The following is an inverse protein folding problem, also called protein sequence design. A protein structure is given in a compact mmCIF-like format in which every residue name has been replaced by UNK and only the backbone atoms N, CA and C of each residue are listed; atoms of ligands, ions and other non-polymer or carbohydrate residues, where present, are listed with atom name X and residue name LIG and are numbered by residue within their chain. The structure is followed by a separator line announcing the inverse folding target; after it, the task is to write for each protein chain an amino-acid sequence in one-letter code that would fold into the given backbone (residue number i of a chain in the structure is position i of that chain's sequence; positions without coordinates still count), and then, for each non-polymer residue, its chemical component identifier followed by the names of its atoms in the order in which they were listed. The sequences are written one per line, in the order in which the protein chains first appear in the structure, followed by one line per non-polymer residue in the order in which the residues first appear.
data_IF_149320305968
#
_entry.id   IF_149320305968
#
_cell.length_a   1.000
_cell.length_b   1.000
_cell.length_c   1.000
_cell.angle_alpha   90.00
_cell.angle_beta   90.00
_cell.angle_gamma   90.00
#
_symmetry.space_group_name_H-M   'P 1'
#
loop_
_entity.id
_entity.type
_entity.pdbx_description
1 polymer ?
2 non-polymer ?
3 water ?
#
# COMPACT_ATOMS: atom_id res chain seq x y z
N UNK A 1 22.39 -0.80 8.93
CA UNK A 1 23.42 -0.15 8.06
C UNK A 1 23.57 -0.88 6.73
N UNK A 2 24.84 -1.10 6.28
CA UNK A 2 25.11 -1.88 5.05
C UNK A 2 24.63 -3.35 5.12
N UNK A 3 23.97 -3.83 4.06
CA UNK A 3 23.43 -5.21 4.04
C UNK A 3 24.17 -6.14 3.08
N UNK A 4 24.26 -7.41 3.47
CA UNK A 4 25.01 -8.42 2.73
C UNK A 4 24.44 -8.80 1.37
N UNK A 5 24.79 -9.99 0.90
CA UNK A 5 24.26 -10.51 -0.35
C UNK A 5 22.82 -10.94 -0.14
N UNK A 6 22.11 -11.19 -1.24
CA UNK A 6 20.76 -11.72 -1.16
C UNK A 6 20.70 -13.03 -0.35
N UNK A 7 21.76 -13.84 -0.48
CA UNK A 7 21.88 -15.12 0.18
C UNK A 7 21.93 -14.98 1.71
N UNK A 8 22.72 -14.02 2.19
CA UNK A 8 22.77 -13.69 3.62
C UNK A 8 21.38 -13.31 4.14
N UNK A 9 20.67 -12.50 3.36
CA UNK A 9 19.35 -12.03 3.75
C UNK A 9 18.33 -13.19 3.82
N UNK A 10 18.32 -14.03 2.79
CA UNK A 10 17.41 -15.18 2.76
C UNK A 10 17.90 -16.36 3.59
N UNK A 11 19.13 -16.24 4.11
CA UNK A 11 19.79 -17.31 4.88
C UNK A 11 19.01 -17.78 6.12
N UNK A 12 18.04 -16.98 6.57
CA UNK A 12 17.20 -17.39 7.67
C UNK A 12 15.73 -17.61 7.34
N UNK A 13 15.42 -17.53 6.06
CA UNK A 13 14.09 -17.88 5.56
C UNK A 13 13.96 -19.40 5.39
N UNK A 14 12.93 -19.97 5.99
CA UNK A 14 12.80 -21.43 6.06
C UNK A 14 11.97 -22.04 4.93
N UNK A 15 11.57 -21.21 3.99
CA UNK A 15 10.80 -21.69 2.83
C UNK A 15 11.33 -21.11 1.54
N UNK A 16 12.65 -21.02 1.43
CA UNK A 16 13.29 -20.57 0.20
C UNK A 16 13.21 -21.74 -0.78
N UNK A 17 12.79 -21.45 -2.00
CA UNK A 17 12.65 -22.48 -3.02
C UNK A 17 13.61 -22.20 -4.18
N UNK A 18 14.26 -23.27 -4.65
CA UNK A 18 15.06 -23.22 -5.86
C UNK A 18 14.18 -23.01 -7.11
N UNK A 19 14.54 -22.00 -7.92
CA UNK A 19 13.91 -21.72 -9.21
C UNK A 19 13.85 -22.95 -10.12
N UNK A 20 12.66 -23.19 -10.65
CA UNK A 20 12.46 -24.18 -11.69
C UNK A 20 11.44 -23.64 -12.66
N UNK A 21 11.93 -23.13 -13.78
CA UNK A 21 11.04 -22.71 -14.84
C UNK A 21 11.00 -23.82 -15.85
N UNK A 22 9.79 -24.11 -16.32
CA UNK A 22 9.60 -25.12 -17.36
C UNK A 22 8.36 -24.81 -18.17
N UNK A 23 8.25 -25.48 -19.31
CA UNK A 23 7.11 -25.29 -20.19
C UNK A 23 6.44 -26.63 -20.41
N UNK A 24 5.14 -26.68 -20.15
CA UNK A 24 4.37 -27.90 -20.34
C UNK A 24 3.21 -27.57 -21.28
N UNK A 25 3.36 -27.95 -22.55
CA UNK A 25 2.35 -27.68 -23.58
C UNK A 25 2.29 -26.21 -24.01
N UNK A 26 1.12 -25.59 -23.83
CA UNK A 26 0.87 -24.19 -24.23
C UNK A 26 0.98 -23.24 -23.03
N UNK A 27 1.71 -23.66 -21.99
CA UNK A 27 1.76 -22.95 -20.72
C UNK A 27 3.18 -22.81 -20.19
N UNK A 28 3.44 -21.69 -19.53
CA UNK A 28 4.73 -21.44 -18.88
C UNK A 28 4.55 -21.56 -17.36
N UNK A 29 5.45 -22.30 -16.72
CA UNK A 29 5.35 -22.52 -15.28
C UNK A 29 6.55 -22.01 -14.47
N UNK A 30 6.28 -21.61 -13.24
CA UNK A 30 7.30 -21.33 -12.24
C UNK A 30 7.09 -22.26 -11.05
N UNK A 31 7.77 -23.41 -11.03
CA UNK A 31 7.64 -24.36 -9.91
C UNK A 31 6.23 -24.89 -9.61
N UNK A 32 5.56 -25.38 -10.64
CA UNK A 32 4.16 -25.80 -10.53
C UNK A 32 3.15 -24.63 -10.49
N UNK A 33 3.64 -23.38 -10.37
CA UNK A 33 2.77 -22.21 -10.51
C UNK A 33 2.66 -21.83 -12.00
N UNK A 34 1.48 -22.05 -12.59
CA UNK A 34 1.25 -21.75 -14.01
C UNK A 34 0.99 -20.28 -14.26
N UNK A 35 1.73 -19.70 -15.21
CA UNK A 35 1.63 -18.27 -15.54
C UNK A 35 0.35 -17.99 -16.33
N UNK A 36 -0.57 -17.26 -15.71
CA UNK A 36 -1.78 -16.84 -16.40
C UNK A 36 -1.48 -15.53 -17.12
N UNK A 37 -1.20 -14.48 -16.34
CA UNK A 37 -0.78 -13.19 -16.90
C UNK A 37 0.02 -12.35 -15.89
N UNK A 38 0.65 -11.29 -16.40
CA UNK A 38 1.27 -10.27 -15.56
C UNK A 38 0.23 -9.19 -15.28
N UNK A 39 -0.02 -8.92 -14.00
CA UNK A 39 -1.13 -8.06 -13.58
C UNK A 39 -0.86 -6.58 -13.79
N UNK A 40 0.37 -6.17 -13.54
CA UNK A 40 0.84 -4.85 -13.95
C UNK A 40 2.31 -4.88 -14.31
N UNK A 41 2.70 -4.11 -15.31
CA UNK A 41 4.11 -3.83 -15.53
C UNK A 41 4.48 -2.51 -14.85
N UNK A 42 4.96 -2.60 -13.61
CA UNK A 42 5.51 -1.43 -12.93
C UNK A 42 6.89 -1.09 -13.48
N UNK A 43 7.04 -1.25 -14.81
CA UNK A 43 8.33 -1.21 -15.50
C UNK A 43 9.33 -2.16 -14.83
N UNK A 44 9.66 -1.86 -13.58
CA UNK A 44 10.38 -2.79 -12.71
C UNK A 44 9.41 -3.77 -12.02
N UNK A 45 9.18 -3.59 -10.71
CA UNK A 45 8.38 -4.52 -9.90
C UNK A 45 7.92 -5.74 -10.69
N UNK A 46 6.66 -5.71 -11.14
CA UNK A 46 6.03 -6.77 -11.95
C UNK A 46 5.41 -7.88 -11.08
N UNK A 47 4.08 -8.00 -11.19
CA UNK A 47 3.34 -9.02 -10.44
C UNK A 47 2.67 -10.00 -11.42
N UNK A 48 3.01 -11.28 -11.28
CA UNK A 48 2.52 -12.32 -12.17
C UNK A 48 1.41 -13.10 -11.49
N UNK A 49 0.27 -13.22 -12.18
CA UNK A 49 -0.87 -13.97 -11.68
C UNK A 49 -0.71 -15.42 -12.13
N UNK A 50 -0.77 -16.34 -11.16
CA UNK A 50 -0.55 -17.74 -11.44
C UNK A 50 -1.63 -18.61 -10.84
N UNK A 51 -1.71 -19.83 -11.38
CA UNK A 51 -2.57 -20.87 -10.86
C UNK A 51 -1.72 -22.03 -10.35
N UNK A 52 -2.21 -22.69 -9.30
CA UNK A 52 -1.61 -23.88 -8.73
C UNK A 52 -2.65 -24.52 -7.82
N UNK A 53 -3.01 -25.77 -8.11
CA UNK A 53 -4.03 -26.51 -7.36
C UNK A 53 -5.36 -25.77 -7.21
N UNK A 54 -5.90 -25.28 -8.32
CA UNK A 54 -7.17 -24.52 -8.32
C UNK A 54 -7.18 -23.27 -7.43
N UNK A 55 -5.99 -22.77 -7.06
CA UNK A 55 -5.87 -21.51 -6.35
C UNK A 55 -5.10 -20.47 -7.18
N UNK A 56 -5.55 -19.22 -7.12
CA UNK A 56 -4.85 -18.12 -7.79
C UNK A 56 -3.81 -17.53 -6.86
N UNK A 57 -2.61 -17.30 -7.38
CA UNK A 57 -1.49 -16.71 -6.62
C UNK A 57 -1.01 -15.43 -7.27
N UNK A 58 -0.26 -14.63 -6.52
CA UNK A 58 0.40 -13.46 -7.09
C UNK A 58 1.87 -13.49 -6.72
N UNK A 59 2.70 -13.61 -7.74
CA UNK A 59 4.13 -13.77 -7.57
C UNK A 59 4.81 -12.53 -8.11
N UNK A 60 5.56 -11.84 -7.25
CA UNK A 60 6.23 -10.62 -7.67
C UNK A 60 7.61 -10.98 -8.19
N UNK A 61 7.89 -10.59 -9.43
CA UNK A 61 9.20 -10.85 -10.02
C UNK A 61 10.17 -9.77 -9.55
N UNK A 62 11.45 -10.13 -9.52
CA UNK A 62 12.49 -9.21 -9.17
C UNK A 62 13.75 -9.72 -9.85
N UNK A 63 14.52 -8.80 -10.41
CA UNK A 63 15.71 -9.20 -11.14
C UNK A 63 16.93 -8.41 -10.69
N UNK A 64 17.83 -9.09 -9.96
CA UNK A 64 19.09 -8.49 -9.52
C UNK A 64 19.75 -7.80 -10.70
N UNK A 65 19.98 -8.55 -11.77
CA UNK A 65 20.79 -8.07 -12.89
C UNK A 65 20.16 -6.90 -13.65
N UNK A 66 18.88 -6.64 -13.40
CA UNK A 66 18.23 -5.45 -13.93
C UNK A 66 18.20 -4.34 -12.88
N UNK A 67 18.00 -4.75 -11.63
CA UNK A 67 17.81 -3.82 -10.53
C UNK A 67 19.09 -3.13 -10.08
N UNK A 68 20.22 -3.82 -10.27
CA UNK A 68 21.52 -3.26 -9.84
C UNK A 68 22.09 -2.26 -10.84
N UNK A 69 21.52 -2.22 -12.04
CA UNK A 69 21.89 -1.27 -13.09
C UNK A 69 21.18 0.08 -12.92
N UNK A 70 19.99 0.05 -12.33
CA UNK A 70 19.22 1.26 -12.07
C UNK A 70 19.65 1.94 -10.76
N UNK A 71 20.44 3.00 -10.91
CA UNK A 71 21.14 3.63 -9.78
C UNK A 71 20.97 5.13 -9.78
N UNK A 72 20.75 5.68 -8.58
CA UNK A 72 20.57 7.11 -8.40
C UNK A 72 21.51 7.66 -7.32
N UNK A 73 21.74 8.98 -7.37
CA UNK A 73 22.45 9.69 -6.33
C UNK A 73 21.58 9.76 -5.08
N UNK A 74 22.18 9.44 -3.93
CA UNK A 74 21.49 9.52 -2.63
C UNK A 74 22.07 10.67 -1.79
N UNK A 75 23.26 11.11 -2.17
CA UNK A 75 24.00 12.20 -1.52
C UNK A 75 24.31 11.88 -0.06
N UNK A 76 25.60 11.89 0.25
CA UNK A 76 26.12 11.27 1.47
C UNK A 76 26.02 12.16 2.71
N UNK A 77 26.87 11.83 3.69
CA UNK A 77 27.00 12.59 4.93
C UNK A 77 28.32 13.36 4.92
N UNK A 78 29.22 12.97 4.03
CA UNK A 78 30.62 13.39 4.09
C UNK A 78 31.14 14.14 2.86
N UNK A 79 30.22 14.73 2.08
CA UNK A 79 30.57 15.50 0.88
C UNK A 79 31.11 14.62 -0.27
N UNK A 80 31.43 13.37 0.04
CA UNK A 80 31.85 12.37 -0.93
C UNK A 80 30.60 11.62 -1.38
N UNK A 81 30.19 11.86 -2.63
CA UNK A 81 28.91 11.35 -3.15
C UNK A 81 28.70 9.84 -2.92
N UNK A 82 27.53 9.48 -2.38
CA UNK A 82 27.10 8.09 -2.31
C UNK A 82 26.08 7.82 -3.41
N UNK A 83 25.82 6.54 -3.67
CA UNK A 83 24.98 6.13 -4.79
C UNK A 83 24.26 4.80 -4.48
N UNK A 84 22.94 4.81 -4.45
CA UNK A 84 22.17 3.59 -4.20
C UNK A 84 21.58 3.05 -5.48
N UNK A 85 21.64 1.74 -5.66
CA UNK A 85 20.96 1.09 -6.76
C UNK A 85 19.55 0.67 -6.30
N UNK A 86 18.68 0.35 -7.25
CA UNK A 86 17.36 -0.15 -6.87
C UNK A 86 17.43 -1.59 -6.34
N UNK A 87 18.62 -2.20 -6.43
CA UNK A 87 18.90 -3.51 -5.84
C UNK A 87 19.20 -3.39 -4.36
N UNK A 88 19.83 -2.29 -3.95
CA UNK A 88 20.04 -1.95 -2.54
C UNK A 88 18.69 -1.86 -1.83
N UNK A 89 17.78 -1.10 -2.42
CA UNK A 89 16.44 -0.95 -1.90
C UNK A 89 15.74 -2.27 -1.79
N UNK A 90 15.96 -3.14 -2.78
CA UNK A 90 15.33 -4.46 -2.77
C UNK A 90 15.86 -5.32 -1.62
N UNK A 91 17.14 -5.22 -1.31
CA UNK A 91 17.71 -5.94 -0.19
C UNK A 91 17.01 -5.55 1.10
N UNK A 92 16.72 -4.26 1.29
CA UNK A 92 15.91 -3.82 2.44
C UNK A 92 14.50 -4.42 2.44
N UNK A 93 13.86 -4.39 1.28
CA UNK A 93 12.51 -4.90 1.15
C UNK A 93 12.51 -6.39 1.46
N UNK A 94 13.50 -7.10 0.94
CA UNK A 94 13.64 -8.53 1.22
C UNK A 94 13.64 -8.83 2.71
N UNK A 95 14.40 -8.07 3.48
CA UNK A 95 14.49 -8.27 4.90
C UNK A 95 13.10 -8.19 5.51
N UNK A 96 12.38 -7.13 5.18
CA UNK A 96 11.08 -6.88 5.75
C UNK A 96 10.10 -7.96 5.29
N UNK A 97 10.00 -8.16 3.98
CA UNK A 97 9.14 -9.20 3.41
C UNK A 97 9.41 -10.52 4.13
N UNK A 98 10.67 -10.68 4.49
CA UNK A 98 11.15 -11.89 5.10
C UNK A 98 10.65 -12.04 6.54
N UNK A 99 10.19 -10.94 7.15
CA UNK A 99 9.64 -11.04 8.50
C UNK A 99 8.21 -10.52 8.77
N UNK A 100 7.53 -9.99 7.75
CA UNK A 100 6.08 -9.72 7.86
C UNK A 100 5.30 -11.04 7.87
N UNK A 101 4.71 -11.39 9.02
CA UNK A 101 3.75 -12.50 9.13
C UNK A 101 2.54 -12.02 9.94
N UNK A 102 1.45 -11.67 9.29
CA UNK A 102 0.27 -11.12 9.99
C UNK A 102 -0.98 -11.20 9.14
N UNK A 103 -2.11 -11.52 9.78
CA UNK A 103 -3.39 -11.75 9.08
C UNK A 103 -4.00 -10.52 8.40
N UNK A 104 -3.60 -9.32 8.82
CA UNK A 104 -4.03 -8.06 8.18
C UNK A 104 -3.02 -7.50 7.17
N UNK A 105 -1.85 -8.13 7.02
CA UNK A 105 -0.88 -7.73 6.00
C UNK A 105 -0.70 -8.85 4.99
N UNK A 106 -0.48 -8.48 3.73
CA UNK A 106 -0.18 -9.47 2.70
C UNK A 106 1.18 -10.09 3.01
N UNK A 107 1.17 -11.38 3.30
CA UNK A 107 2.33 -12.10 3.77
C UNK A 107 2.77 -13.13 2.72
N UNK A 108 4.07 -13.17 2.40
CA UNK A 108 4.57 -14.09 1.39
C UNK A 108 4.44 -15.55 1.83
N UNK A 109 4.11 -16.44 0.90
CA UNK A 109 3.95 -17.84 1.27
C UNK A 109 5.24 -18.63 1.08
N UNK A 110 6.15 -18.08 0.30
CA UNK A 110 7.45 -18.70 0.04
C UNK A 110 8.21 -17.83 -0.93
N UNK A 111 9.53 -18.01 -0.99
CA UNK A 111 10.34 -17.23 -1.92
C UNK A 111 11.11 -18.13 -2.89
N UNK A 112 10.95 -17.89 -4.19
CA UNK A 112 11.59 -18.71 -5.20
C UNK A 112 12.78 -17.92 -5.76
N UNK A 113 13.94 -18.56 -5.85
CA UNK A 113 15.13 -17.84 -6.28
C UNK A 113 16.27 -18.72 -6.74
N UNK A 114 17.12 -18.15 -7.58
CA UNK A 114 18.44 -18.69 -7.89
C UNK A 114 19.49 -17.69 -7.44
N UNK A 115 19.02 -16.66 -6.71
CA UNK A 115 19.86 -15.56 -6.22
C UNK A 115 20.14 -14.51 -7.28
N UNK A 116 19.33 -14.50 -8.33
CA UNK A 116 19.34 -13.44 -9.33
C UNK A 116 17.89 -13.05 -9.59
N UNK A 117 17.11 -14.01 -10.08
CA UNK A 117 15.67 -13.84 -10.21
C UNK A 117 14.97 -14.25 -8.93
N UNK A 118 14.05 -13.40 -8.48
CA UNK A 118 13.28 -13.71 -7.28
C UNK A 118 11.80 -13.63 -7.58
N UNK A 119 11.08 -14.70 -7.26
CA UNK A 119 9.62 -14.74 -7.38
C UNK A 119 9.07 -14.91 -5.98
N UNK A 120 8.34 -13.92 -5.50
CA UNK A 120 7.82 -13.99 -4.14
C UNK A 120 6.34 -14.32 -4.15
N UNK A 121 6.02 -15.51 -3.65
CA UNK A 121 4.65 -16.02 -3.71
C UNK A 121 3.75 -15.37 -2.67
N UNK A 122 2.63 -14.81 -3.13
CA UNK A 122 1.56 -14.35 -2.26
C UNK A 122 0.22 -14.91 -2.72
N UNK A 123 -0.76 -14.94 -1.83
CA UNK A 123 -2.14 -15.19 -2.21
C UNK A 123 -2.60 -14.09 -3.13
N UNK A 124 -3.54 -14.40 -4.01
CA UNK A 124 -4.09 -13.41 -4.92
C UNK A 124 -5.40 -12.90 -4.33
N UNK A 125 -5.41 -11.62 -4.00
CA UNK A 125 -6.55 -10.98 -3.35
C UNK A 125 -7.60 -10.65 -4.39
N UNK A 126 -8.56 -11.57 -4.57
CA UNK A 126 -9.41 -11.62 -5.79
C UNK A 126 -10.33 -10.43 -6.03
N UNK A 127 -10.60 -9.65 -4.98
CA UNK A 127 -11.36 -8.40 -5.12
C UNK A 127 -10.48 -7.17 -5.39
N UNK A 128 -9.19 -7.43 -5.65
CA UNK A 128 -8.25 -6.43 -6.13
C UNK A 128 -8.07 -5.36 -5.08
N UNK A 129 -7.59 -4.19 -5.48
CA UNK A 129 -7.41 -3.11 -4.55
C UNK A 129 -8.73 -2.42 -4.27
N UNK A 130 -8.84 -1.95 -3.03
CA UNK A 130 -9.86 -1.03 -2.56
C UNK A 130 -10.46 -0.12 -3.65
N UNK A 131 -9.61 0.62 -4.33
CA UNK A 131 -10.00 1.49 -5.43
C UNK A 131 -8.92 1.41 -6.49
N UNK A 132 -9.26 1.77 -7.72
CA UNK A 132 -8.27 1.88 -8.78
C UNK A 132 -8.23 3.32 -9.25
N UNK A 133 -7.13 3.69 -9.92
CA UNK A 133 -6.99 5.06 -10.37
C UNK A 133 -6.81 5.11 -11.87
N UNK A 134 -7.61 5.98 -12.49
CA UNK A 134 -7.47 6.37 -13.89
C UNK A 134 -8.18 7.70 -14.10
N UNK A 135 -7.40 8.78 -14.23
CA UNK A 135 -7.90 10.17 -14.19
C UNK A 135 -8.46 10.50 -12.80
N UNK A 136 -9.14 9.53 -12.22
CA UNK A 136 -9.72 9.60 -10.88
C UNK A 136 -9.90 8.17 -10.35
N UNK A 137 -10.35 8.07 -9.10
CA UNK A 137 -10.54 6.78 -8.43
C UNK A 137 -11.90 6.22 -8.71
N UNK A 138 -11.98 4.89 -8.79
CA UNK A 138 -13.24 4.19 -8.96
C UNK A 138 -13.13 2.81 -8.33
N UNK A 139 -14.28 2.19 -8.07
CA UNK A 139 -14.35 0.86 -7.45
C UNK A 139 -14.28 -0.26 -8.50
N UNK A 140 -15.13 -0.18 -9.52
CA UNK A 140 -15.25 -1.25 -10.50
C UNK A 140 -14.96 -0.74 -11.92
N UNK A 141 -15.84 0.11 -12.42
CA UNK A 141 -15.67 0.75 -13.71
C UNK A 141 -15.88 2.26 -13.56
N UNK A 142 -15.85 2.99 -14.67
CA UNK A 142 -15.89 4.45 -14.61
C UNK A 142 -17.03 5.14 -15.39
N UNK A 143 -17.80 4.38 -16.18
CA UNK A 143 -19.09 4.89 -16.67
C UNK A 143 -20.11 4.71 -15.54
N UNK A 144 -19.93 3.64 -14.76
CA UNK A 144 -20.64 3.43 -13.50
C UNK A 144 -19.77 3.90 -12.31
N UNK A 145 -20.24 4.94 -11.61
CA UNK A 145 -19.43 5.64 -10.62
C UNK A 145 -20.03 5.55 -9.22
N UNK A 146 -19.81 4.44 -8.53
CA UNK A 146 -20.35 4.29 -7.18
C UNK A 146 -19.30 4.54 -6.10
N UNK A 147 -19.76 5.06 -4.97
CA UNK A 147 -18.92 5.27 -3.80
C UNK A 147 -19.07 4.09 -2.85
N UNK A 148 -17.99 3.72 -2.18
CA UNK A 148 -18.02 2.69 -1.15
C UNK A 148 -18.97 3.15 -0.05
N UNK A 149 -19.91 2.27 0.39
CA UNK A 149 -20.80 2.65 1.47
C UNK A 149 -20.02 2.87 2.76
N UNK A 150 -20.43 3.88 3.52
CA UNK A 150 -19.76 4.29 4.75
C UNK A 150 -19.60 3.15 5.78
N UNK A 151 -20.56 2.23 5.79
CA UNK A 151 -20.53 1.07 6.68
C UNK A 151 -19.33 0.14 6.36
N UNK A 152 -18.98 0.08 5.08
CA UNK A 152 -17.88 -0.74 4.59
C UNK A 152 -16.53 -0.07 4.87
N UNK A 153 -16.46 1.24 4.63
CA UNK A 153 -15.25 2.04 4.85
C UNK A 153 -14.73 1.91 6.28
N UNK A 154 -15.64 1.91 7.25
CA UNK A 154 -15.28 1.72 8.66
C UNK A 154 -14.41 0.49 8.84
N UNK A 155 -14.90 -0.65 8.36
CA UNK A 155 -14.17 -1.91 8.47
C UNK A 155 -12.81 -1.78 7.83
N UNK A 156 -12.80 -1.34 6.58
CA UNK A 156 -11.55 -1.18 5.84
C UNK A 156 -10.54 -0.43 6.70
N UNK A 157 -10.95 0.73 7.22
CA UNK A 157 -10.13 1.55 8.11
C UNK A 157 -9.69 0.78 9.37
N UNK A 158 -10.63 0.08 9.99
CA UNK A 158 -10.34 -0.69 11.20
C UNK A 158 -9.30 -1.75 10.89
N UNK A 159 -9.41 -2.34 9.70
CA UNK A 159 -8.58 -3.45 9.32
C UNK A 159 -7.12 -3.01 9.12
N UNK A 160 -6.92 -1.92 8.38
CA UNK A 160 -5.59 -1.38 8.14
C UNK A 160 -4.98 -0.80 9.42
N UNK A 161 -5.82 -0.22 10.29
CA UNK A 161 -5.43 0.11 11.66
C UNK A 161 -4.88 -1.10 12.42
N UNK A 162 -5.50 -2.26 12.24
CA UNK A 162 -4.95 -3.48 12.80
C UNK A 162 -3.65 -3.89 12.13
N UNK A 163 -3.49 -3.58 10.84
CA UNK A 163 -2.19 -3.79 10.16
C UNK A 163 -1.14 -2.94 10.84
N UNK A 164 -1.49 -1.66 11.04
CA UNK A 164 -0.63 -0.66 11.64
C UNK A 164 -0.14 -1.12 12.99
N UNK A 165 -1.05 -1.60 13.82
CA UNK A 165 -0.70 -2.05 15.17
C UNK A 165 0.42 -3.08 15.14
N UNK A 166 0.34 -4.01 14.20
CA UNK A 166 1.36 -5.06 14.05
C UNK A 166 2.70 -4.49 13.54
N UNK A 167 2.69 -3.81 12.40
CA UNK A 167 3.94 -3.28 11.87
C UNK A 167 4.61 -2.26 12.81
N UNK A 168 3.85 -1.29 13.31
CA UNK A 168 4.43 -0.31 14.23
C UNK A 168 4.90 -0.95 15.52
N UNK A 169 3.99 -1.67 16.18
CA UNK A 169 4.19 -2.08 17.57
C UNK A 169 4.87 -3.43 17.77
N UNK A 170 4.51 -4.41 16.96
CA UNK A 170 5.18 -5.70 17.01
C UNK A 170 6.47 -5.71 16.18
N UNK A 171 6.45 -5.02 15.04
CA UNK A 171 7.56 -5.12 14.12
C UNK A 171 8.53 -3.93 14.04
N UNK A 172 8.12 -2.77 14.57
CA UNK A 172 8.89 -1.54 14.45
C UNK A 172 9.16 -1.19 12.98
N UNK A 173 8.14 -1.32 12.15
CA UNK A 173 8.22 -1.04 10.72
C UNK A 173 7.22 0.03 10.36
N UNK A 174 7.67 1.00 9.59
CA UNK A 174 6.82 2.02 9.02
C UNK A 174 6.61 1.70 7.56
N UNK A 175 5.36 1.65 7.13
CA UNK A 175 5.02 1.30 5.76
C UNK A 175 5.51 2.34 4.76
N UNK A 176 5.17 3.62 4.98
CA UNK A 176 5.61 4.75 4.12
C UNK A 176 4.88 4.93 2.78
N UNK A 177 4.17 3.92 2.31
CA UNK A 177 3.42 4.05 1.06
C UNK A 177 1.99 3.52 1.21
N UNK A 178 1.34 3.92 2.30
CA UNK A 178 -0.05 3.53 2.54
C UNK A 178 -0.90 4.29 1.53
N UNK A 179 -1.72 3.55 0.80
CA UNK A 179 -2.33 4.06 -0.42
C UNK A 179 -3.42 3.06 -0.88
N UNK A 180 -4.51 3.54 -1.50
CA UNK A 180 -5.56 2.62 -1.96
C UNK A 180 -5.07 1.42 -2.81
N UNK A 181 -4.08 1.64 -3.68
CA UNK A 181 -3.48 0.55 -4.47
C UNK A 181 -2.95 -0.51 -3.53
N UNK A 182 -2.57 -0.10 -2.33
CA UNK A 182 -1.91 -0.98 -1.39
C UNK A 182 -2.84 -1.65 -0.40
N UNK A 183 -4.11 -1.29 -0.45
CA UNK A 183 -5.07 -1.93 0.43
C UNK A 183 -5.91 -2.89 -0.40
N UNK A 184 -5.76 -4.18 -0.08
CA UNK A 184 -6.28 -5.25 -0.93
C UNK A 184 -7.41 -6.02 -0.27
N UNK A 185 -8.33 -6.53 -1.08
CA UNK A 185 -9.45 -7.26 -0.59
C UNK A 185 -9.54 -8.60 -1.29
N UNK A 186 -9.85 -9.64 -0.51
CA UNK A 186 -10.13 -10.94 -1.08
C UNK A 186 -11.64 -11.09 -1.28
N UNK A 187 -12.08 -12.20 -1.86
CA UNK A 187 -13.49 -12.37 -2.18
C UNK A 187 -14.39 -12.55 -0.95
N UNK A 188 -13.81 -12.52 0.24
CA UNK A 188 -14.47 -13.10 1.42
C UNK A 188 -15.05 -12.26 2.58
N UNK A 189 -14.67 -11.00 2.79
CA UNK A 189 -13.67 -10.24 2.08
C UNK A 189 -12.77 -9.59 3.12
N UNK A 190 -11.64 -10.23 3.36
CA UNK A 190 -10.63 -9.73 4.26
C UNK A 190 -9.82 -8.62 3.57
N UNK A 191 -9.26 -7.72 4.37
CA UNK A 191 -8.48 -6.60 3.89
C UNK A 191 -7.04 -6.68 4.44
N UNK A 192 -6.07 -6.70 3.53
CA UNK A 192 -4.67 -6.77 3.91
C UNK A 192 -3.89 -5.59 3.37
N UNK A 193 -2.94 -5.10 4.17
CA UNK A 193 -1.97 -4.08 3.73
C UNK A 193 -0.85 -4.76 2.96
N UNK A 194 -0.50 -4.20 1.81
CA UNK A 194 0.44 -4.86 0.91
C UNK A 194 1.49 -3.89 0.35
N UNK A 195 2.53 -4.46 -0.27
CA UNK A 195 3.66 -3.72 -0.85
C UNK A 195 4.52 -2.94 0.16
N UNK A 196 5.62 -3.57 0.57
CA UNK A 196 6.54 -2.97 1.53
C UNK A 196 7.82 -2.44 0.87
N UNK A 197 7.70 -2.01 -0.39
CA UNK A 197 8.84 -1.53 -1.18
C UNK A 197 9.43 -0.20 -0.76
N UNK A 198 8.69 0.58 0.01
CA UNK A 198 9.19 1.84 0.54
C UNK A 198 9.26 1.84 2.08
N UNK A 199 8.87 0.71 2.68
CA UNK A 199 8.82 0.52 4.13
C UNK A 199 10.22 0.38 4.70
N UNK A 200 10.40 0.82 5.94
CA UNK A 200 11.70 0.69 6.60
C UNK A 200 11.58 0.55 8.13
N UNK A 201 12.61 -0.02 8.75
CA UNK A 201 12.70 -0.13 10.20
C UNK A 201 12.88 1.23 10.84
N UNK A 202 12.16 1.46 11.92
CA UNK A 202 12.21 2.74 12.60
C UNK A 202 13.37 2.78 13.58
N UNK A 203 13.89 3.98 13.82
CA UNK A 203 14.92 4.21 14.82
C UNK A 203 14.31 5.20 15.80
N UNK A 204 14.13 4.74 17.05
CA UNK A 204 13.44 5.52 18.08
C UNK A 204 12.06 6.04 17.62
N UNK A 205 11.35 5.16 16.90
CA UNK A 205 10.02 5.43 16.36
C UNK A 205 10.05 6.51 15.27
N UNK A 206 11.16 6.62 14.57
CA UNK A 206 11.33 7.66 13.56
C UNK A 206 11.94 7.16 12.26
N UNK A 207 11.65 7.88 11.18
CA UNK A 207 12.22 7.63 9.86
C UNK A 207 12.86 8.89 9.31
N UNK A 208 13.86 8.71 8.45
CA UNK A 208 14.41 9.81 7.68
C UNK A 208 13.57 9.94 6.42
N UNK A 209 13.16 11.17 6.13
CA UNK A 209 11.99 11.41 5.30
C UNK A 209 12.13 11.31 3.80
N UNK A 210 11.14 11.88 3.12
CA UNK A 210 11.06 11.98 1.66
C UNK A 210 11.18 10.62 0.98
N UNK A 211 10.07 9.91 0.91
CA UNK A 211 10.03 8.58 0.32
C UNK A 211 8.60 8.08 0.37
N UNK A 212 8.14 7.47 -0.72
CA UNK A 212 6.73 7.07 -0.86
C UNK A 212 6.08 7.81 -2.01
N UNK A 213 4.75 7.90 -2.01
CA UNK A 213 4.02 8.62 -3.04
C UNK A 213 3.78 10.08 -2.62
N UNK A 214 4.16 11.00 -3.49
CA UNK A 214 4.08 12.43 -3.24
C UNK A 214 2.81 12.90 -2.53
N UNK A 215 1.63 12.59 -3.09
CA UNK A 215 0.39 13.16 -2.53
C UNK A 215 -0.19 12.44 -1.32
N UNK A 216 0.54 11.44 -0.84
CA UNK A 216 0.18 10.75 0.40
C UNK A 216 1.20 11.06 1.48
N UNK A 217 2.14 11.94 1.15
CA UNK A 217 3.17 12.37 2.11
C UNK A 217 2.63 13.46 3.02
N UNK A 218 3.02 13.44 4.30
CA UNK A 218 2.52 14.36 5.31
C UNK A 218 3.19 15.72 5.27
N UNK A 219 2.58 16.75 5.89
CA UNK A 219 3.13 18.12 5.89
C UNK A 219 4.55 18.23 6.45
N UNK A 220 4.91 17.38 7.41
CA UNK A 220 6.19 17.48 8.10
C UNK A 220 7.40 17.28 7.18
N UNK A 221 7.21 16.54 6.10
CA UNK A 221 8.26 16.32 5.11
C UNK A 221 8.66 17.65 4.49
N UNK A 222 7.80 18.66 4.62
CA UNK A 222 8.00 19.97 4.01
C UNK A 222 8.47 21.01 5.00
N UNK A 223 9.01 20.53 6.13
CA UNK A 223 9.35 21.40 7.24
C UNK A 223 10.84 21.49 7.49
N UNK A 224 11.17 22.05 8.66
CA UNK A 224 12.53 22.15 9.17
C UNK A 224 13.10 20.77 9.51
N UNK A 225 12.20 19.83 9.84
CA UNK A 225 12.57 18.56 10.48
C UNK A 225 13.36 17.58 9.63
N UNK A 226 14.29 16.88 10.27
CA UNK A 226 15.11 15.86 9.62
C UNK A 226 14.54 14.47 9.80
N UNK A 227 13.80 14.27 10.88
CA UNK A 227 13.20 12.98 11.19
C UNK A 227 11.73 13.12 11.59
N UNK A 228 10.96 12.07 11.35
CA UNK A 228 9.50 12.10 11.49
C UNK A 228 9.04 10.86 12.23
N UNK A 229 7.92 10.96 12.94
CA UNK A 229 7.37 9.82 13.63
C UNK A 229 6.72 8.89 12.62
N UNK A 230 7.25 7.68 12.51
CA UNK A 230 6.78 6.69 11.55
C UNK A 230 5.27 6.47 11.57
N UNK A 231 4.71 6.26 12.76
CA UNK A 231 3.29 5.96 12.91
C UNK A 231 2.41 7.08 12.37
N UNK A 232 2.70 8.31 12.81
CA UNK A 232 1.98 9.52 12.41
C UNK A 232 2.00 9.73 10.90
N UNK A 233 3.11 9.37 10.27
CA UNK A 233 3.22 9.36 8.82
C UNK A 233 2.20 8.36 8.25
N UNK A 234 2.32 7.08 8.62
CA UNK A 234 1.36 6.07 8.15
C UNK A 234 -0.09 6.48 8.40
N UNK A 235 -0.36 7.06 9.57
CA UNK A 235 -1.68 7.59 9.90
C UNK A 235 -2.14 8.66 8.89
N UNK A 236 -1.31 9.68 8.63
CA UNK A 236 -1.66 10.69 7.64
C UNK A 236 -2.14 10.03 6.35
N UNK A 237 -1.31 9.13 5.82
CA UNK A 237 -1.55 8.52 4.52
C UNK A 237 -2.85 7.75 4.49
N UNK A 238 -3.19 7.09 5.60
CA UNK A 238 -4.47 6.40 5.76
C UNK A 238 -5.59 7.43 5.78
N UNK A 239 -5.25 8.61 6.29
CA UNK A 239 -6.14 9.75 6.25
C UNK A 239 -6.45 10.12 4.81
N UNK A 240 -5.42 10.24 3.98
CA UNK A 240 -5.66 10.52 2.57
C UNK A 240 -6.51 9.42 1.95
N UNK A 241 -6.16 8.15 2.19
CA UNK A 241 -6.96 7.01 1.71
C UNK A 241 -8.43 7.15 2.09
N UNK A 242 -8.71 7.51 3.35
CA UNK A 242 -10.08 7.77 3.78
C UNK A 242 -10.72 8.92 2.98
N UNK A 243 -9.97 10.00 2.80
CA UNK A 243 -10.47 11.13 2.01
C UNK A 243 -10.80 10.67 0.60
N UNK A 244 -9.94 9.80 0.05
CA UNK A 244 -10.14 9.22 -1.27
C UNK A 244 -11.37 8.33 -1.27
N UNK A 245 -11.58 7.60 -0.17
CA UNK A 245 -12.74 6.70 -0.02
C UNK A 245 -14.04 7.46 0.06
N UNK A 246 -13.99 8.64 0.67
CA UNK A 246 -15.14 9.55 0.76
C UNK A 246 -15.55 10.10 -0.60
N UNK A 247 -14.57 10.64 -1.33
CA UNK A 247 -14.84 11.49 -2.50
C UNK A 247 -14.36 10.93 -3.84
N UNK A 248 -13.62 9.82 -3.79
CA UNK A 248 -13.00 9.23 -4.97
C UNK A 248 -11.96 10.17 -5.63
N UNK A 249 -11.33 10.97 -4.77
CA UNK A 249 -10.43 12.05 -5.18
C UNK A 249 -9.44 12.36 -4.05
N UNK A 250 -8.24 12.81 -4.42
CA UNK A 250 -7.20 13.18 -3.44
C UNK A 250 -7.46 14.63 -2.98
N UNK A 251 -7.16 14.96 -1.70
CA UNK A 251 -7.52 16.25 -1.06
C UNK A 251 -7.17 17.51 -1.86
N UNK A 252 -6.08 18.15 -1.47
CA UNK A 252 -5.61 19.39 -2.09
C UNK A 252 -4.64 19.06 -3.23
N UNK A 253 -4.18 17.81 -3.21
CA UNK A 253 -3.13 17.31 -4.08
C UNK A 253 -3.67 16.73 -5.39
N UNK A 254 -4.03 17.62 -6.30
CA UNK A 254 -4.60 17.24 -7.57
C UNK A 254 -3.58 17.50 -8.67
N UNK A 255 -2.46 16.77 -8.54
CA UNK A 255 -1.44 16.58 -9.59
C UNK A 255 -1.10 17.81 -10.47
N UNK A 256 -1.07 17.60 -11.80
CA UNK A 256 -0.49 18.56 -12.77
C UNK A 256 0.93 18.97 -12.35
N UNK A 257 1.02 20.15 -11.70
CA UNK A 257 2.28 20.63 -11.13
C UNK A 257 2.35 20.37 -9.62
N UNK A 258 3.52 19.93 -9.15
CA UNK A 258 3.72 19.58 -7.74
C UNK A 258 3.99 20.77 -6.84
N UNK A 259 4.60 21.83 -7.37
CA UNK A 259 4.78 23.05 -6.59
C UNK A 259 3.42 23.47 -6.05
N UNK A 260 2.40 23.46 -6.92
CA UNK A 260 1.00 23.67 -6.55
C UNK A 260 0.64 22.75 -5.37
N UNK A 261 0.94 21.45 -5.52
CA UNK A 261 0.69 20.45 -4.49
C UNK A 261 1.49 20.68 -3.19
N UNK A 262 2.81 20.78 -3.33
CA UNK A 262 3.73 20.88 -2.20
C UNK A 262 3.57 22.18 -1.42
N UNK A 263 3.18 23.26 -2.11
CA UNK A 263 2.84 24.53 -1.47
C UNK A 263 1.52 24.48 -0.73
N UNK A 264 0.66 23.58 -1.17
CA UNK A 264 -0.65 23.41 -0.54
C UNK A 264 -0.54 22.66 0.80
N UNK A 265 -0.33 21.34 0.70
CA UNK A 265 -0.23 20.45 1.87
C UNK A 265 0.00 21.15 3.20
N UNK A 266 1.19 21.71 3.39
CA UNK A 266 1.59 22.32 4.67
C UNK A 266 0.78 23.53 5.10
N UNK A 267 0.10 24.17 4.15
CA UNK A 267 -0.57 25.46 4.37
C UNK A 267 -2.09 25.41 4.26
N UNK A 268 -2.57 24.53 3.37
CA UNK A 268 -3.96 24.47 2.96
C UNK A 268 -4.90 23.73 3.92
N UNK A 269 -6.05 24.34 4.18
CA UNK A 269 -7.18 23.66 4.77
C UNK A 269 -7.93 22.88 3.70
N UNK A 270 -8.28 21.63 4.02
CA UNK A 270 -8.95 20.75 3.07
C UNK A 270 -10.43 21.09 3.00
N UNK A 271 -11.04 20.90 1.82
CA UNK A 271 -12.48 21.06 1.69
C UNK A 271 -13.20 19.76 2.05
N UNK A 272 -14.24 19.89 2.86
CA UNK A 272 -15.02 18.76 3.34
C UNK A 272 -16.51 18.91 3.02
N UNK A 273 -16.90 18.73 1.75
CA UNK A 273 -18.31 18.82 1.35
C UNK A 273 -18.96 17.41 1.35
N UNK A 274 -19.95 17.17 0.49
CA UNK A 274 -20.57 15.83 0.39
C UNK A 274 -20.25 15.06 -0.90
N UNK A 275 -20.09 13.74 -0.74
CA UNK A 275 -19.51 12.78 -1.72
C UNK A 275 -19.08 13.19 -3.14
N UNK A 276 -20.03 13.68 -3.94
CA UNK A 276 -19.81 13.88 -5.36
C UNK A 276 -19.43 15.31 -5.75
N UNK A 277 -19.11 16.15 -4.76
CA UNK A 277 -18.79 17.56 -5.06
C UNK A 277 -17.72 17.70 -6.13
N UNK A 278 -16.60 17.00 -5.92
CA UNK A 278 -15.48 17.05 -6.84
C UNK A 278 -15.74 16.26 -8.11
N UNK A 279 -16.89 15.60 -8.17
CA UNK A 279 -17.11 14.55 -9.17
C UNK A 279 -18.20 14.68 -10.23
N UNK A 280 -19.21 15.54 -10.01
CA UNK A 280 -20.18 15.83 -11.06
C UNK A 280 -19.47 16.63 -12.13
N UNK A 281 -18.37 17.28 -11.73
CA UNK A 281 -17.57 18.12 -12.60
C UNK A 281 -16.87 17.44 -13.81
N UNK A 282 -16.17 16.31 -13.61
CA UNK A 282 -15.78 15.50 -14.77
C UNK A 282 -16.74 14.33 -15.06
N UNK A 283 -17.94 14.66 -15.53
CA UNK A 283 -18.98 13.67 -15.90
C UNK A 283 -20.11 14.38 -16.67
N UNK A 284 -19.73 15.45 -17.39
CA UNK A 284 -20.66 16.38 -18.08
C UNK A 284 -21.88 16.85 -17.25
N UNK A 293 -23.29 8.67 -1.24
CA UNK A 293 -24.37 9.63 -1.19
C UNK A 293 -24.00 10.89 -0.38
N UNK A 294 -24.60 11.03 0.82
CA UNK A 294 -24.36 12.18 1.71
C UNK A 294 -23.20 11.91 2.67
N UNK A 295 -22.71 12.97 3.32
CA UNK A 295 -21.78 12.82 4.43
C UNK A 295 -22.24 13.59 5.67
N UNK A 296 -22.05 12.99 6.84
CA UNK A 296 -22.44 13.60 8.10
C UNK A 296 -21.24 14.24 8.78
N UNK A 297 -21.51 15.17 9.70
CA UNK A 297 -20.46 15.81 10.50
C UNK A 297 -19.49 14.77 11.05
N UNK A 298 -20.04 13.71 11.64
CA UNK A 298 -19.25 12.66 12.29
C UNK A 298 -18.24 11.96 11.39
N UNK A 299 -18.63 11.69 10.14
CA UNK A 299 -17.72 11.12 9.16
C UNK A 299 -16.54 12.05 8.99
N UNK A 300 -16.82 13.33 8.78
CA UNK A 300 -15.77 14.33 8.63
C UNK A 300 -15.07 14.63 9.96
N UNK A 301 -15.82 14.66 11.06
CA UNK A 301 -15.24 14.75 12.41
C UNK A 301 -14.04 13.80 12.51
N UNK A 302 -14.23 12.59 11.98
CA UNK A 302 -13.25 11.51 12.11
C UNK A 302 -12.07 11.62 11.14
N UNK A 303 -12.35 12.07 9.93
CA UNK A 303 -11.31 12.22 8.92
C UNK A 303 -10.31 13.31 9.33
N UNK A 304 -10.83 14.42 9.85
CA UNK A 304 -10.00 15.55 10.34
C UNK A 304 -8.97 15.13 11.41
N UNK A 305 -9.35 14.16 12.26
CA UNK A 305 -8.46 13.61 13.29
C UNK A 305 -7.24 12.92 12.69
N UNK A 306 -7.39 12.44 11.45
CA UNK A 306 -6.28 11.87 10.68
C UNK A 306 -5.44 12.95 10.03
N UNK A 307 -6.09 13.93 9.40
CA UNK A 307 -5.37 14.95 8.65
C UNK A 307 -5.23 16.27 9.43
N UNK A 308 -4.55 16.18 10.56
CA UNK A 308 -4.09 17.35 11.29
C UNK A 308 -2.63 17.56 10.96
N UNK A 309 -2.26 18.81 10.69
CA UNK A 309 -0.94 19.16 10.18
C UNK A 309 0.20 18.91 11.17
N UNK A 310 -0.01 19.26 12.44
CA UNK A 310 0.98 18.93 13.47
C UNK A 310 0.83 17.46 13.82
N UNK A 311 1.85 16.63 13.50
CA UNK A 311 1.76 15.18 13.70
C UNK A 311 1.54 14.77 15.17
N UNK A 312 2.05 15.56 16.11
CA UNK A 312 1.87 15.31 17.55
C UNK A 312 0.42 15.47 17.99
N UNK A 313 -0.32 16.29 17.25
CA UNK A 313 -1.76 16.45 17.46
C UNK A 313 -2.55 15.44 16.64
N UNK A 314 -1.91 14.87 15.62
CA UNK A 314 -2.56 13.86 14.77
C UNK A 314 -2.88 12.61 15.58
N UNK A 315 -4.05 12.04 15.34
CA UNK A 315 -4.52 10.88 16.09
C UNK A 315 -3.51 9.72 16.10
N UNK A 316 -3.39 9.04 17.24
CA UNK A 316 -2.61 7.81 17.31
C UNK A 316 -3.47 6.71 16.69
N UNK A 317 -2.91 5.54 16.45
CA UNK A 317 -3.74 4.44 15.94
C UNK A 317 -4.62 3.81 17.02
N UNK A 318 -4.19 3.87 18.27
CA UNK A 318 -4.94 3.35 19.42
C UNK A 318 -6.25 4.10 19.62
N UNK A 319 -6.17 5.42 19.63
CA UNK A 319 -7.32 6.31 19.86
C UNK A 319 -8.26 6.36 18.66
N UNK A 320 -7.70 6.08 17.47
CA UNK A 320 -8.49 5.90 16.27
C UNK A 320 -9.36 4.65 16.38
N UNK A 321 -8.70 3.52 16.67
CA UNK A 321 -9.35 2.22 16.77
C UNK A 321 -10.51 2.19 17.74
N UNK A 322 -10.36 2.89 18.86
CA UNK A 322 -11.41 2.91 19.87
C UNK A 322 -12.14 4.25 19.88
N UNK A 323 -12.28 4.83 18.70
CA UNK A 323 -13.07 6.05 18.51
C UNK A 323 -14.53 5.66 18.30
N UNK A 324 -15.44 6.58 18.65
CA UNK A 324 -16.89 6.35 18.57
C UNK A 324 -17.40 6.05 17.16
N UNK A 325 -16.60 6.43 16.18
CA UNK A 325 -16.96 6.27 14.79
C UNK A 325 -16.90 4.80 14.37
N UNK A 326 -15.85 4.10 14.80
CA UNK A 326 -15.65 2.68 14.49
C UNK A 326 -16.27 1.75 15.52
N UNK A 327 -16.94 2.34 16.51
CA UNK A 327 -17.56 1.57 17.59
C UNK A 327 -18.65 0.64 17.06
N UNK A 328 -19.43 1.15 16.10
CA UNK A 328 -20.52 0.37 15.51
C UNK A 328 -20.14 -0.32 14.19
N UNK A 329 -18.84 -0.57 13.99
CA UNK A 329 -18.37 -1.28 12.82
C UNK A 329 -18.89 -2.71 12.85
N UNK A 330 -19.41 -3.15 11.71
CA UNK A 330 -19.94 -4.50 11.56
C UNK A 330 -19.26 -5.22 10.40
N UNK A 331 -18.48 -6.25 10.72
CA UNK A 331 -17.71 -7.01 9.73
C UNK A 331 -18.61 -7.53 8.61
N UNK A 332 -19.89 -7.75 8.93
CA UNK A 332 -20.84 -8.31 7.96
C UNK A 332 -21.11 -7.38 6.78
N UNK A 333 -21.07 -6.08 7.03
CA UNK A 333 -21.27 -5.04 5.99
C UNK A 333 -20.25 -5.18 4.86
N UNK A 334 -19.01 -5.39 5.27
CA UNK A 334 -17.89 -5.56 4.36
C UNK A 334 -18.04 -6.90 3.63
N UNK A 335 -18.39 -7.95 4.38
CA UNK A 335 -18.55 -9.27 3.79
C UNK A 335 -19.57 -9.24 2.65
N UNK A 336 -20.74 -8.64 2.89
CA UNK A 336 -21.78 -8.51 1.85
C UNK A 336 -21.37 -7.62 0.68
N UNK A 337 -20.73 -6.49 1.00
CA UNK A 337 -20.13 -5.62 -0.02
C UNK A 337 -19.23 -6.44 -0.94
N UNK A 338 -18.26 -7.12 -0.33
CA UNK A 338 -17.29 -7.96 -1.02
C UNK A 338 -17.87 -9.08 -1.86
N UNK A 339 -18.98 -9.66 -1.39
CA UNK A 339 -19.59 -10.83 -2.02
C UNK A 339 -20.29 -10.42 -3.31
N UNK A 340 -20.92 -9.26 -3.29
CA UNK A 340 -21.56 -8.69 -4.47
C UNK A 340 -20.52 -8.11 -5.42
N UNK A 341 -19.53 -7.40 -4.88
CA UNK A 341 -18.45 -6.85 -5.69
C UNK A 341 -17.73 -7.96 -6.47
N UNK A 342 -17.50 -9.09 -5.81
CA UNK A 342 -16.91 -10.24 -6.48
C UNK A 342 -17.82 -10.78 -7.58
N UNK A 343 -19.13 -10.74 -7.34
CA UNK A 343 -20.10 -11.20 -8.34
C UNK A 343 -20.04 -10.35 -9.62
N UNK A 344 -19.68 -9.09 -9.47
CA UNK A 344 -19.55 -8.18 -10.60
C UNK A 344 -18.26 -8.43 -11.39
N UNK A 345 -17.23 -8.94 -10.69
CA UNK A 345 -15.96 -9.31 -11.30
C UNK A 345 -16.04 -10.62 -12.08
N UNK A 346 -16.94 -11.51 -11.65
CA UNK A 346 -17.15 -12.79 -12.33
C UNK A 346 -17.65 -12.65 -13.78
N UNK A 347 -17.93 -11.41 -14.18
CA UNK A 347 -17.59 -10.97 -15.54
C UNK A 347 -17.91 -9.51 -15.85
N UNK A 348 -16.84 -8.73 -15.99
CA UNK A 348 -16.89 -7.34 -16.46
C UNK A 348 -15.80 -7.11 -17.52
X LIG B 1 4.52 -6.40 -2.96
X LIG B 1 3.53 -6.88 -3.31
X LIG B 1 2.37 -7.31 -3.68
X LIG B 1 2.12 -8.67 -3.69
X LIG B 1 0.88 -9.14 -4.08
X LIG B 1 -0.13 -8.27 -4.48
X LIG B 1 0.12 -6.89 -4.45
X LIG B 1 1.37 -6.41 -4.07
X LIG B 1 -1.46 -8.83 -4.83
X LIG B 1 -2.07 -10.00 -4.39
X LIG B 1 -3.30 -10.02 -4.94
X LIG B 1 -3.47 -8.89 -5.67
X LIG B 1 -4.53 -8.42 -6.42
X LIG B 1 -4.42 -7.20 -7.07
X LIG B 1 -3.24 -6.47 -6.96
X LIG B 1 -2.21 -6.94 -6.22
X LIG B 1 -2.36 -8.18 -5.59
X LIG B 1 -3.13 -5.29 -7.60
X LIG B 1 -1.84 -4.69 -7.87
X LIG B 1 -1.48 -3.68 -6.78
X LIG B 1 -2.52 -2.73 -6.56
X LIG B 1 -1.89 -4.14 -9.30
X LIG B 1 -1.37 -5.22 -10.24
X LIG B 1 -1.13 -2.82 -9.53
#
# INVERSE_FOLDING_TARGET
GPLGSMKDILSNYSNLIYLNKYVKEKDKYINDYRIIRTLNQGKFNKIILCEKDNKFYALKKYEKSLLEKKRDFTKSNNDKISIKSKYDDFKNELQIITDIKNEYCLTCEGIITNYDEVYIIYEYMENDSILKFDEYFFVLDKNYTCFIPIQVIKCIIKSVLNSFSYIHNEKNICHRDVKPSNILMDKNGRVKLSDFGESEYMVDKKIKGSRGTYEFMPPEFFSNESSYNGAKVDIWSLGICLYVMFYNVVPFSLKISLVELFNNIRTKNIEYPLDRNHFLYPLTNKKSTCSNNFLSNEDIDFLKLFLRKNPAERITSEDALKHEWLADTNIEDLREFSKELYKKRKKL
K51 N4 C13 C10 C11 C12 C7 C8 C9 C5 C6 N3 C1 C2 C3 C4 N1 N2 N5 C14 C15 O1 C16 C17 C18
#
